data_IF_215867005233
#
_entry.id   IF_215867005233
#
_cell.length_a   1.000
_cell.length_b   1.000
_cell.length_c   1.000
_cell.angle_alpha   90.00
_cell.angle_beta   90.00
_cell.angle_gamma   90.00
#
_symmetry.space_group_name_H-M   'P 1'
#
loop_
_entity.id
_entity.type
_entity.pdbx_description
1 polymer ?
#
# COMPACT_ATOMS: atom_id res chain seq x y z
N UNK A 1 -5.10 -1.90 -23.55
CA UNK A 1 -4.30 -0.78 -22.24
C UNK A 1 -3.81 0.55 -23.24
N UNK A 2 -3.52 1.02 -24.64
CA UNK A 2 -2.75 1.88 -24.92
C UNK A 2 -4.17 2.97 -25.09
N UNK A 3 -5.08 2.78 -25.13
CA UNK A 3 -6.46 3.41 -25.37
C UNK A 3 -6.79 4.14 -23.53
N UNK A 4 -6.49 3.17 -22.88
CA UNK A 4 -6.74 3.26 -21.34
C UNK A 4 -5.62 4.71 -21.03
N UNK A 5 -4.34 4.54 -21.08
CA UNK A 5 -3.11 5.39 -21.24
C UNK A 5 -3.51 6.67 -21.43
N UNK A 6 -3.87 6.62 -23.07
CA UNK A 6 -4.19 7.52 -23.58
C UNK A 6 -5.07 8.76 -22.86
N UNK A 7 -6.63 7.91 -22.79
CA UNK A 7 -7.72 8.85 -21.74
C UNK A 7 -7.20 9.33 -20.66
N UNK A 8 -6.19 8.64 -19.89
CA UNK A 8 -5.52 9.19 -18.52
C UNK A 8 -4.79 10.18 -18.94
N UNK A 9 -3.97 10.55 -19.74
CA UNK A 9 -2.93 11.09 -20.47
C UNK A 9 -3.55 12.42 -20.50
N UNK A 10 -4.69 12.46 -21.34
CA UNK A 10 -5.58 13.48 -21.64
C UNK A 10 -6.46 14.26 -20.35
N UNK A 11 -6.62 13.74 -19.47
CA UNK A 11 -7.63 14.15 -18.02
C UNK A 11 -6.33 14.79 -17.05
N UNK A 12 -4.79 13.97 -17.21
CA UNK A 12 -4.00 14.39 -16.41
C UNK A 12 -2.48 14.63 -16.84
N UNK A 13 -2.32 15.66 -17.44
CA UNK A 13 -1.00 15.37 -18.46
C UNK A 13 -0.03 15.81 -17.43
N UNK A 14 -0.08 15.90 -15.98
CA UNK A 14 0.79 16.21 -15.37
C UNK A 14 1.60 14.91 -14.63
N UNK A 15 0.96 13.72 -15.24
CA UNK A 15 1.46 12.56 -14.63
C UNK A 15 1.54 12.08 -15.71
N UNK A 16 3.27 11.31 -15.90
CA UNK A 16 3.51 10.56 -16.70
C UNK A 16 3.12 9.40 -16.91
N UNK A 17 3.52 8.72 -17.27
CA UNK A 17 2.90 6.61 -17.49
C UNK A 17 4.13 6.16 -18.34
N UNK A 18 5.18 4.70 -17.86
CA UNK A 18 6.47 4.53 -18.15
C UNK A 18 6.06 3.10 -18.02
N UNK A 19 6.48 2.22 -18.76
CA UNK A 19 6.62 0.53 -18.76
C UNK A 19 7.62 0.23 -18.05
N UNK A 20 7.22 -0.40 -16.94
CA UNK A 20 8.07 -1.08 -15.80
C UNK A 20 7.75 -2.84 -15.71
N UNK A 21 8.10 -3.20 -15.00
CA UNK A 21 8.04 -5.02 -14.17
C UNK A 21 7.24 -4.61 -13.59
N UNK A 22 7.01 -3.90 -12.64
CA UNK A 22 5.95 -3.73 -11.17
C UNK A 22 4.75 -2.22 -11.83
N UNK A 23 3.82 -2.34 -10.92
CA UNK A 23 3.03 -1.48 -10.85
C UNK A 23 3.22 -0.23 -9.53
N UNK A 24 3.44 1.00 -9.84
CA UNK A 24 4.37 1.83 -8.52
C UNK A 24 3.72 3.16 -8.91
N UNK A 25 3.43 3.80 -7.87
CA UNK A 25 2.66 5.93 -7.98
C UNK A 25 4.36 5.43 -7.37
N UNK A 26 5.49 6.64 -8.35
CA UNK A 26 6.32 7.32 -7.74
C UNK A 26 6.08 8.80 -7.54
N UNK A 27 5.11 9.21 -6.69
CA UNK A 27 5.07 10.83 -6.08
C UNK A 27 5.90 11.94 -6.57
N UNK A 28 6.92 11.47 -6.09
CA UNK A 28 8.32 12.15 -5.96
C UNK A 28 8.58 12.81 -7.37
N UNK A 29 8.36 11.84 -8.67
CA UNK A 29 8.37 11.87 -9.84
C UNK A 29 7.52 12.21 -10.59
N UNK A 30 5.59 12.51 -9.91
CA UNK A 30 4.95 11.97 -10.38
C UNK A 30 4.50 11.41 -11.62
N UNK A 31 5.19 9.81 -12.05
CA UNK A 31 5.39 8.31 -12.10
C UNK A 31 4.25 7.64 -12.19
N UNK A 32 3.50 6.99 -12.84
CA UNK A 32 2.51 5.95 -12.72
C UNK A 32 3.72 4.72 -13.17
N UNK A 33 4.31 3.37 -12.85
CA UNK A 33 4.68 2.47 -13.53
C UNK A 33 3.58 0.87 -13.84
N UNK A 34 3.97 0.81 -14.89
CA UNK A 34 3.31 -0.26 -15.46
C UNK A 34 3.71 -1.20 -16.01
N UNK A 35 2.94 -2.20 -16.04
CA UNK A 35 3.55 -3.74 -16.95
C UNK A 35 2.22 -4.15 -17.61
N UNK A 36 2.27 -3.86 -18.86
CA UNK A 36 1.00 -4.13 -19.53
C UNK A 36 0.94 -5.51 -19.89
N UNK A 37 1.64 -6.73 -19.62
CA UNK A 37 1.79 -7.92 -19.68
C UNK A 37 1.35 -8.77 -18.71
N UNK A 38 0.95 -8.03 -17.36
CA UNK A 38 -0.10 -8.42 -16.24
C UNK A 38 -1.13 -8.98 -16.17
N UNK A 39 -1.43 -9.94 -15.35
CA UNK A 39 -2.99 -10.26 -15.74
C UNK A 39 -3.42 -9.31 -14.96
N UNK A 40 -5.13 -8.28 -15.20
CA UNK A 40 -5.36 -7.06 -14.69
C UNK A 40 -4.77 -6.04 -14.86
N UNK A 41 -3.55 -5.97 -15.77
CA UNK A 41 -3.17 -4.67 -15.83
C UNK A 41 -4.27 -3.74 -15.62
N UNK A 42 -4.71 -3.85 -16.66
CA UNK A 42 -5.91 -2.02 -16.96
C UNK A 42 -6.42 -1.81 -15.20
N UNK A 43 -6.85 -2.70 -14.14
CA UNK A 43 -7.13 -2.57 -13.16
C UNK A 43 -6.41 -2.41 -11.66
N UNK A 44 -4.92 -3.06 -12.09
CA UNK A 44 -3.71 -2.74 -11.49
C UNK A 44 -3.39 -1.30 -11.77
N UNK A 45 -3.55 -0.71 -13.08
CA UNK A 45 -2.92 0.79 -13.74
C UNK A 45 -4.44 1.77 -12.83
N UNK A 46 -5.11 1.67 -13.12
CA UNK A 46 -6.72 2.13 -12.32
C UNK A 46 -6.09 2.26 -10.91
N UNK A 47 -5.77 1.20 -10.27
CA UNK A 47 -5.42 1.34 -8.66
C UNK A 47 -4.21 2.22 -8.66
N UNK A 48 -2.83 2.09 -9.21
CA UNK A 48 -1.87 3.56 -9.06
C UNK A 48 -2.14 5.03 -9.98
N UNK A 49 -3.11 4.64 -10.30
CA UNK A 49 -3.25 5.97 -11.07
C UNK A 49 -4.43 6.62 -9.99
N UNK A 50 -5.19 5.60 -9.07
CA UNK A 50 -6.24 6.57 -8.09
C UNK A 50 -4.88 7.22 -6.95
N UNK A 51 -4.14 6.11 -6.37
CA UNK A 51 -2.65 7.11 -5.67
C UNK A 51 -2.44 8.28 -6.03
N UNK A 52 -2.35 8.41 -7.30
CA UNK A 52 -1.93 9.73 -7.94
C UNK A 52 -2.93 11.07 -7.66
N UNK A 53 -4.19 10.66 -7.92
CA UNK A 53 -5.36 11.38 -7.65
C UNK A 53 -5.70 11.56 -6.46
N UNK A 54 -5.39 10.87 -5.77
CA UNK A 54 -5.65 11.22 -3.90
C UNK A 54 -4.31 11.48 -3.41
N UNK A 55 -3.28 12.06 -4.18
CA UNK A 55 -2.13 12.68 -3.55
C UNK A 55 -1.54 11.48 -2.49
N UNK A 56 -1.55 10.48 -2.72
CA UNK A 56 -0.92 9.52 -1.27
C UNK A 56 0.88 9.44 -1.66
N UNK A 57 1.33 10.24 -0.65
CA UNK A 57 2.87 10.30 -0.77
C UNK A 57 3.22 9.30 0.53
N UNK A 58 3.00 9.50 1.34
CA UNK A 58 4.12 8.31 2.94
C UNK A 58 2.83 8.52 4.01
N UNK A 59 3.12 7.14 4.89
CA UNK A 59 2.19 7.34 6.19
C UNK A 59 3.22 6.86 6.98
N UNK A 60 2.85 7.69 8.41
CA UNK A 60 3.14 7.74 9.56
C UNK A 60 3.15 6.03 10.33
N UNK A 61 1.59 5.72 10.47
CA UNK A 61 0.94 4.62 11.10
C UNK A 61 0.83 3.70 9.82
N UNK A 62 1.21 2.36 9.93
CA UNK A 62 0.71 0.92 9.46
C UNK A 62 -0.64 0.90 9.06
N UNK A 63 -1.58 1.70 9.67
CA UNK A 63 -2.50 1.41 9.70
C UNK A 63 -3.25 2.63 8.84
N UNK A 64 -3.10 3.83 8.84
CA UNK A 64 -2.89 4.60 7.54
C UNK A 64 -2.83 3.85 6.32
N UNK A 65 -1.27 2.86 5.78
CA UNK A 65 -0.93 2.65 4.64
C UNK A 65 -2.46 1.79 3.80
N UNK A 66 -3.20 1.02 5.45
CA UNK A 66 -3.77 -0.08 5.00
C UNK A 66 -5.32 0.96 3.98
N UNK A 67 -5.21 1.80 5.12
CA UNK A 67 -6.56 2.91 4.71
C UNK A 67 -6.16 3.91 3.52
N UNK A 68 -5.01 4.32 3.04
CA UNK A 68 -4.43 4.28 1.99
C UNK A 68 -4.85 3.58 0.28
N UNK A 69 -4.52 2.47 0.45
CA UNK A 69 -4.73 1.05 0.04
C UNK A 69 -6.21 1.22 -0.21
N UNK A 70 -6.89 0.85 0.81
CA UNK A 70 -8.27 0.83 0.90
C UNK A 70 -9.11 2.01 -0.50
N UNK A 71 -8.42 3.15 0.24
CA UNK A 71 -8.75 4.34 -0.66
C UNK A 71 -8.59 3.70 -2.11
N UNK A 72 -7.24 3.96 -2.87
CA UNK A 72 -6.86 3.79 -3.74
C UNK A 72 -7.72 2.99 -4.38
N UNK A 73 -8.55 1.44 -4.32
CA UNK A 73 -8.97 0.62 -4.86
C UNK A 73 -10.90 0.90 -4.46
N UNK A 74 -11.27 1.97 -3.63
CA UNK A 74 -12.68 2.19 -3.75
C UNK A 74 -12.54 3.19 -5.01
N UNK A 75 -11.63 4.07 -5.21
CA UNK A 75 -11.51 5.20 -6.14
C UNK A 75 -11.16 4.69 -7.84
N UNK A 76 -10.42 3.21 -7.50
CA UNK A 76 -10.56 2.52 -9.01
C UNK A 76 -11.42 1.64 -9.35
N UNK A 77 -12.64 1.54 -8.55
CA UNK A 77 -13.96 0.90 -8.75
C UNK A 77 -14.65 2.04 -9.38
N UNK A 78 -14.79 3.07 -8.91
CA UNK A 78 -15.63 3.91 -9.87
C UNK A 78 -14.42 4.63 -11.32
N UNK A 79 -13.21 4.04 -11.30
CA UNK A 79 -12.75 4.48 -12.65
C UNK A 79 -12.73 3.39 -13.41
N UNK A 80 -13.04 1.89 -13.15
CA UNK A 80 -13.41 1.29 -14.06
C UNK A 80 -14.06 1.09 -14.29
N UNK A 81 -15.30 1.51 -13.63
CA UNK A 81 -16.62 1.66 -14.22
C UNK A 81 -16.76 2.63 -15.43
N UNK A 82 -16.42 3.93 -15.07
CA UNK A 82 -16.11 5.20 -16.04
C UNK A 82 -15.62 4.44 -17.48
N UNK A 83 -14.39 4.14 -17.27
CA UNK A 83 -13.17 3.36 -18.22
C UNK A 83 -14.15 2.34 -19.06
N UNK A 84 -14.96 1.34 -18.78
CA UNK A 84 -15.16 0.34 -18.83
C UNK A 84 -14.26 -0.97 -18.60
N UNK A 85 -13.32 -0.93 -17.43
CA UNK A 85 -12.61 -1.84 -17.50
C UNK A 85 -13.08 -2.87 -16.27
N UNK A 86 -12.81 -4.38 -16.18
CA UNK A 86 -13.53 -5.23 -15.84
C UNK A 86 -13.17 -5.22 -14.18
N UNK A 87 -13.54 -4.50 -13.39
CA UNK A 87 -13.10 -4.69 -11.88
C UNK A 87 -13.47 -6.36 -11.03
N UNK A 88 -12.56 -6.61 -10.68
CA UNK A 88 -12.38 -8.05 -9.91
C UNK A 88 -12.22 -7.62 -8.49
N UNK A 89 -13.38 -8.02 -7.85
CA UNK A 89 -13.10 -7.69 -6.47
C UNK A 89 -12.18 -8.67 -5.81
N UNK A 90 -12.04 -9.86 -6.17
CA UNK A 90 -11.40 -10.86 -5.70
C UNK A 90 -9.62 -10.89 -5.66
N UNK A 91 -9.34 -10.28 -6.78
CA UNK A 91 -8.10 -9.36 -6.86
C UNK A 91 -7.61 -8.58 -6.29
N UNK A 92 -9.17 -7.47 -5.61
CA UNK A 92 -8.71 -6.14 -4.71
C UNK A 92 -8.28 -6.80 -3.60
N UNK A 93 -9.30 -7.42 -2.92
CA UNK A 93 -9.26 -8.11 -1.63
C UNK A 93 -7.92 -9.27 -1.25
N UNK A 94 -7.33 -9.92 -2.38
CA UNK A 94 -6.12 -10.42 -3.01
C UNK A 94 -4.85 -9.23 -2.35
N UNK A 95 -4.89 -8.41 -3.13
CA UNK A 95 -4.11 -7.43 -3.08
C UNK A 95 -4.46 -6.59 -1.25
N UNK A 96 -5.65 -6.35 -0.87
CA UNK A 96 -5.50 -5.96 0.52
C UNK A 96 -5.33 -6.94 1.61
N UNK A 97 -5.44 -8.09 1.23
CA UNK A 97 -5.15 -9.41 2.35
C UNK A 97 -3.39 -9.46 2.65
N UNK A 98 -2.71 -9.05 1.73
CA UNK A 98 -1.18 -9.05 1.72
C UNK A 98 -0.90 -7.71 2.84
N UNK A 99 -1.33 -6.34 2.48
CA UNK A 99 -1.17 -5.51 3.52
C UNK A 99 -1.63 -5.84 4.88
N UNK A 100 -3.00 -6.11 5.33
CA UNK A 100 -3.56 -6.95 5.98
C UNK A 100 -2.74 -8.06 7.25
N UNK A 101 -2.15 -8.77 6.31
CA UNK A 101 -1.24 -10.26 6.58
C UNK A 101 0.06 -9.07 7.31
N UNK A 102 0.56 -8.64 6.67
CA UNK A 102 1.74 -7.77 6.96
C UNK A 102 1.34 -6.91 8.32
N UNK A 103 0.53 -6.64 8.56
CA UNK A 103 0.31 -5.26 9.24
C UNK A 103 0.01 -6.10 10.82
N UNK A 104 -0.65 -7.89 10.29
CA UNK A 104 -0.99 -8.46 11.65
C UNK A 104 0.42 -9.12 12.41
N UNK A 105 1.50 -9.62 11.08
CA UNK A 105 2.76 -9.86 11.80
C UNK A 105 3.73 -8.65 12.10
N UNK A 106 3.46 -7.79 12.22
CA UNK A 106 4.05 -6.73 12.63
C UNK A 106 3.37 -6.42 13.95
N UNK A 107 2.50 -6.51 14.32
CA UNK A 107 1.51 -5.93 15.48
C UNK A 107 1.36 -7.42 16.15
N UNK A 108 2.22 -8.62 16.12
CA UNK A 108 2.51 -9.77 16.96
C UNK A 108 3.88 -9.14 17.97
N UNK A 109 3.11 -9.53 19.41
CA UNK A 109 4.32 -9.49 20.33
C UNK A 109 4.89 -10.60 20.14
N UNK A 110 6.64 -10.01 20.24
CA UNK A 110 7.24 -11.28 20.58
C UNK A 110 7.62 -12.03 21.77
N UNK A 111 7.12 -11.25 22.78
CA UNK A 111 6.50 -12.21 23.95
C UNK A 111 6.03 -12.69 24.13
N UNK A 112 4.65 -12.87 24.10
CA UNK A 112 3.39 -13.38 24.08
C UNK A 112 2.33 -13.45 23.30
N UNK A 113 2.63 -12.96 22.02
CA UNK A 113 2.00 -13.31 20.46
C UNK A 113 0.56 -12.34 20.96
N UNK A 114 0.46 -11.44 21.58
CA UNK A 114 -0.54 -10.70 21.52
C UNK A 114 -0.54 -9.28 20.58
N UNK A 115 -1.32 -9.38 19.92
CA UNK A 115 -1.40 -7.87 19.18
C UNK A 115 -1.35 -6.79 19.89
N UNK A 116 -0.18 -6.03 19.47
CA UNK A 116 0.08 -4.87 20.02
C UNK A 116 -0.27 -3.57 19.45
N UNK A 117 -0.95 -2.46 19.77
CA UNK A 117 -0.54 -1.52 19.32
C UNK A 117 0.80 -0.07 18.82
N UNK A 118 0.53 0.36 17.33
CA UNK A 118 1.78 1.73 17.18
C UNK A 118 1.81 2.65 18.31
N UNK A 119 2.98 2.35 18.67
CA UNK A 119 2.77 3.88 19.38
C UNK A 119 3.04 5.08 18.64
N UNK A 120 4.66 4.96 17.73
CA UNK A 120 5.11 5.52 17.29
C UNK A 120 5.54 5.23 15.51
N UNK A 121 6.34 5.62 14.68
CA UNK A 121 6.58 5.18 13.70
C UNK A 121 7.51 4.28 13.80
N UNK A 122 7.25 3.08 13.08
CA UNK A 122 7.97 1.51 13.21
C UNK A 122 8.02 0.88 14.36
N UNK A 123 7.00 1.76 15.91
CA UNK A 123 7.38 1.17 17.14
C UNK A 123 5.55 0.70 17.75
N UNK A 124 6.29 -0.57 18.65
CA UNK A 124 4.84 -1.20 18.92
C UNK A 124 4.91 -1.47 20.51
N UNK A 125 3.47 -1.81 20.64
CA UNK A 125 3.62 -1.72 22.76
C UNK A 125 2.34 -3.21 22.50
N UNK A 126 2.97 -3.69 23.41
CA UNK A 126 1.90 -5.05 23.82
C UNK A 126 1.13 -4.03 24.87
N UNK A 127 -0.71 -4.17 25.04
CA UNK A 127 -1.02 -4.16 25.84
C UNK A 127 -1.41 -4.96 27.11
N UNK A 128 -0.94 -6.72 26.84
CA UNK A 128 -0.75 -7.76 27.50
C UNK A 128 0.68 -7.96 28.70
N UNK A 129 1.49 -7.75 28.10
CA UNK A 129 2.94 -7.51 28.56
C UNK A 129 4.10 -6.79 28.63
N UNK A 130 3.09 -5.35 28.38
CA UNK A 130 3.78 -4.15 28.19
C UNK A 130 5.01 -3.80 27.39
N UNK A 131 5.72 -5.60 26.84
CA UNK A 131 6.55 -5.18 25.95
C UNK A 131 6.59 -4.23 24.85
N UNK A 132 8.02 -3.42 24.40
CA UNK A 132 8.11 -3.16 23.18
C UNK A 132 9.24 -2.98 22.57
N UNK A 133 8.54 -3.31 20.95
CA UNK A 133 9.95 -3.53 20.07
C UNK A 133 9.42 -2.81 18.85
N UNK A 134 10.75 -2.65 17.88
CA UNK A 134 10.74 -1.84 16.70
C UNK A 134 10.72 -2.97 15.74
N UNK A 135 9.94 -2.21 14.42
CA UNK A 135 10.09 -3.13 13.28
C UNK A 135 10.78 -2.43 12.28
N UNK A 136 11.58 -3.07 11.03
CA UNK A 136 11.73 -2.44 9.80
C UNK A 136 11.00 -2.23 8.99
N UNK A 137 10.60 -1.38 7.85
CA UNK A 137 9.95 -0.96 6.49
C UNK A 137 8.86 -2.37 6.46
N UNK A 138 10.09 -3.60 6.48
CA UNK A 138 9.42 -5.15 5.97
C UNK A 138 8.07 -5.20 4.73
N UNK A 139 8.22 -4.36 4.06
CA UNK A 139 7.45 -4.37 2.77
C UNK A 139 8.03 -5.39 1.44
N UNK A 140 9.50 -4.59 1.59
CA UNK A 140 10.34 -5.09 0.31
C UNK A 140 11.20 -6.32 1.11
N UNK A 141 10.97 -6.43 2.47
CA UNK A 141 12.22 -7.33 3.22
C UNK A 141 11.62 -8.03 3.94
N UNK A 142 12.17 -9.30 4.23
CA UNK A 142 11.54 -10.12 5.75
C UNK A 142 11.83 -9.42 6.83
N UNK A 143 10.31 -9.78 7.66
CA UNK A 143 9.98 -8.91 9.07
C UNK A 143 10.99 -9.08 9.72
N UNK A 144 11.56 -8.10 10.69
CA UNK A 144 12.71 -8.02 11.64
C UNK A 144 11.70 -7.46 12.66
N UNK A 145 12.25 -8.05 14.16
CA UNK A 145 11.53 -7.04 15.52
C UNK A 145 13.09 -7.26 16.36
N UNK A 146 13.15 -5.97 16.54
CA UNK A 146 13.99 -5.53 17.47
C UNK A 146 13.41 -4.77 19.00
N UNK A 147 13.94 -5.49 20.15
CA UNK A 147 13.71 -4.69 21.63
C UNK A 147 14.08 -3.61 21.58
N UNK A 148 13.04 -2.65 21.81
CA UNK A 148 13.49 -1.09 22.18
C UNK A 148 14.26 -1.51 24.35
N UNK A 149 15.22 -1.39 23.74
CA UNK A 149 16.06 -1.06 25.57
C UNK A 149 15.55 -0.07 25.89
N UNK A 150 14.78 -0.28 27.01
CA UNK A 150 13.94 1.09 27.71
C UNK A 150 15.10 2.13 28.50
N UNK A 151 15.36 2.93 28.14
CA UNK A 151 16.42 3.98 28.54
C UNK A 151 16.34 4.28 30.28
N UNK A 152 17.12 3.62 30.51
CA UNK A 152 17.35 3.52 32.46
C UNK A 152 17.31 4.98 32.61
N UNK A 153 16.05 5.02 33.59
CA UNK A 153 15.81 6.26 33.82
C UNK A 153 16.73 6.67 35.43
#
# INVERSE_FOLDING_TARGET
MSSLIHKLKTTHPDIAFVQGEEFLWSPSNRTIFYNPEAPQASLLLLHEFSHSVLDHHTYNRDVELIAMESAAWEHAATLAEKYAVRFNDDVVQDHLDTYREWLHARSLCPECTANGYQTTTNTYQCPACLHQWRVNEARICALRRYKVQTPTR
#
